data_IF_553489983050
#
_entry.id   IF_553489983050
#
_cell.length_a   1.000
_cell.length_b   1.000
_cell.length_c   1.000
_cell.angle_alpha   90.00
_cell.angle_beta   90.00
_cell.angle_gamma   90.00
#
_symmetry.space_group_name_H-M   'P 1'
#
loop_
_entity.id
_entity.type
_entity.pdbx_description
1 polymer ?
#
# COMPACT_ATOMS: atom_id res chain seq x y z
N UNK A 1 1.35 -16.40 -11.35
CA UNK A 1 2.46 -15.45 -10.44
C UNK A 1 2.06 -15.80 -9.35
N UNK A 2 3.00 -15.48 -8.31
CA UNK A 2 3.12 -15.29 -7.07
C UNK A 2 3.18 -14.23 -6.35
N UNK A 3 2.20 -13.18 -6.43
CA UNK A 3 2.45 -11.57 -5.99
C UNK A 3 3.24 -11.14 -5.06
N UNK A 4 3.71 -11.90 -4.01
CA UNK A 4 4.77 -12.18 -3.04
C UNK A 4 5.90 -12.35 -3.30
N UNK A 5 6.61 -12.61 -4.46
CA UNK A 5 7.53 -12.76 -4.98
C UNK A 5 7.68 -11.73 -6.33
N UNK A 6 7.22 -10.80 -6.69
CA UNK A 6 6.65 -9.91 -7.55
C UNK A 6 7.90 -9.26 -7.65
N UNK A 7 8.50 -8.89 -8.62
CA UNK A 7 10.15 -7.64 -8.91
C UNK A 7 9.20 -6.91 -10.25
N UNK A 8 9.15 -5.82 -9.67
CA UNK A 8 9.28 -4.29 -11.25
C UNK A 8 10.51 -4.53 -11.59
N UNK A 9 12.21 -4.57 -11.28
CA UNK A 9 12.83 -4.44 -12.10
C UNK A 9 13.36 -5.73 -13.29
N UNK A 10 12.95 -6.78 -12.79
CA UNK A 10 13.43 -7.78 -13.76
C UNK A 10 12.92 -7.65 -15.21
N UNK A 11 13.90 -7.75 -15.87
CA UNK A 11 13.48 -7.54 -17.45
C UNK A 11 13.08 -8.72 -17.57
N UNK A 12 12.42 -9.80 -17.75
CA UNK A 12 11.17 -11.02 -17.70
C UNK A 12 10.17 -10.64 -17.03
N UNK A 13 9.60 -9.42 -16.41
CA UNK A 13 8.43 -9.12 -16.05
C UNK A 13 7.61 -8.52 -17.08
N UNK A 14 6.46 -8.78 -17.15
CA UNK A 14 5.80 -8.24 -18.55
C UNK A 14 4.86 -6.68 -17.79
N UNK A 15 4.33 -5.81 -18.62
CA UNK A 15 3.43 -4.85 -18.10
C UNK A 15 2.17 -5.37 -17.63
N UNK A 16 1.49 -6.63 -18.19
CA UNK A 16 0.50 -7.26 -17.54
C UNK A 16 0.73 -8.24 -16.01
N UNK A 17 2.16 -8.61 -16.09
CA UNK A 17 2.47 -9.24 -14.52
C UNK A 17 2.22 -7.90 -13.51
N UNK A 18 3.15 -6.92 -13.88
CA UNK A 18 2.85 -5.50 -13.05
C UNK A 18 1.67 -5.10 -12.72
N UNK A 19 0.61 -4.69 -13.81
CA UNK A 19 -0.87 -4.56 -13.71
C UNK A 19 -1.18 -5.45 -12.85
N UNK A 20 -1.39 -7.31 -12.81
CA UNK A 20 -1.96 -7.53 -11.70
C UNK A 20 -1.17 -7.58 -10.30
N UNK A 21 -0.04 -7.64 -10.20
CA UNK A 21 0.36 -7.12 -9.12
C UNK A 21 0.02 -5.88 -8.47
N UNK A 22 -0.52 -4.48 -8.97
CA UNK A 22 -0.48 -3.55 -8.67
C UNK A 22 -2.07 -4.20 -8.41
N UNK A 23 -3.40 -5.13 -9.40
CA UNK A 23 -4.51 -4.70 -9.06
C UNK A 23 -4.71 -5.60 -7.71
N UNK A 24 -3.59 -6.68 -7.40
CA UNK A 24 -3.71 -7.47 -6.08
C UNK A 24 -3.40 -6.30 -4.92
N UNK A 25 -2.13 -5.76 -5.04
CA UNK A 25 -1.58 -5.34 -3.64
C UNK A 25 -2.79 -3.60 -3.58
N UNK A 26 -3.52 -3.37 -4.45
CA UNK A 26 -4.57 -2.33 -4.67
C UNK A 26 -6.01 -2.54 -3.60
N UNK A 27 -6.12 -4.22 -3.95
CA UNK A 27 -7.66 -4.73 -3.09
C UNK A 27 -7.30 -5.84 -2.14
N UNK A 28 -5.67 -6.03 -1.52
CA UNK A 28 -5.15 -6.20 -0.14
C UNK A 28 -5.00 -4.71 0.72
N UNK A 29 -4.65 -3.92 -0.06
CA UNK A 29 -4.38 -2.55 1.63
C UNK A 29 -5.65 -2.69 1.72
N UNK A 30 -6.58 -2.14 0.49
CA UNK A 30 -8.07 -1.52 0.75
C UNK A 30 -8.74 -2.58 1.29
N UNK A 31 -8.91 -3.90 1.66
CA UNK A 31 -9.31 -4.85 2.61
C UNK A 31 -8.34 -4.71 3.86
N UNK A 32 -7.31 -4.27 4.15
CA UNK A 32 -6.42 -4.12 5.38
C UNK A 32 -7.09 -2.91 5.84
N UNK A 33 -6.87 -1.70 5.30
CA UNK A 33 -7.45 -0.57 5.38
C UNK A 33 -9.03 -1.08 6.21
N UNK A 34 -10.00 -1.14 5.26
CA UNK A 34 -11.41 -1.40 5.33
C UNK A 34 -11.34 -2.10 7.33
N UNK A 35 -10.55 -3.02 7.22
CA UNK A 35 -10.64 -3.56 8.68
C UNK A 35 -10.26 -2.82 9.97
N UNK A 36 -9.13 -2.13 9.09
CA UNK A 36 -8.44 -1.48 10.38
C UNK A 36 -9.40 -0.01 11.35
N UNK A 37 -10.21 0.25 9.92
CA UNK A 37 -10.70 1.96 10.31
C UNK A 37 -10.84 1.99 11.55
N UNK A 38 -10.50 3.42 11.90
CA UNK A 38 -10.92 3.83 13.41
C UNK A 38 -10.36 3.45 14.77
N UNK A 39 -9.39 2.69 14.13
CA UNK A 39 -7.78 2.52 14.89
C UNK A 39 -6.43 2.31 14.22
N UNK A 40 -6.43 3.97 14.95
CA UNK A 40 -5.13 4.06 14.21
C UNK A 40 -3.86 3.70 14.35
N UNK A 41 -3.83 2.42 15.08
CA UNK A 41 -2.84 1.21 15.26
C UNK A 41 -2.54 0.58 14.23
N UNK A 42 -3.76 -0.27 14.18
CA UNK A 42 -4.20 -1.05 12.75
C UNK A 42 -3.87 -0.32 11.32
N UNK A 43 -3.81 1.27 11.42
CA UNK A 43 -3.97 1.48 10.33
C UNK A 43 -2.98 2.30 9.89
N UNK A 44 -1.85 2.38 10.62
CA UNK A 44 -0.52 2.62 10.77
C UNK A 44 0.43 1.14 10.51
N UNK A 45 -0.40 0.10 10.56
CA UNK A 45 0.24 -1.29 10.17
C UNK A 45 -0.36 -1.79 8.88
N UNK A 46 -1.47 -1.30 8.86
CA UNK A 46 -1.78 -1.59 7.01
C UNK A 46 -1.02 -0.97 6.60
N UNK A 47 -1.15 0.40 6.61
CA UNK A 47 -0.32 1.26 5.44
C UNK A 47 1.46 0.90 5.67
N UNK A 48 2.44 0.36 6.81
CA UNK A 48 2.98 -0.43 7.08
C UNK A 48 3.40 -1.68 5.71
N UNK A 49 2.51 -2.34 5.94
CA UNK A 49 2.51 -3.58 5.51
C UNK A 49 2.16 -3.13 3.63
N UNK A 50 1.57 -2.27 3.50
CA UNK A 50 1.18 -2.12 1.89
C UNK A 50 2.72 -1.23 1.42
N UNK A 51 3.47 -0.66 2.26
CA UNK A 51 4.26 0.22 1.61
C UNK A 51 5.79 -0.67 1.25
N UNK A 52 5.59 -1.55 2.12
CA UNK A 52 6.61 -2.96 2.60
C UNK A 52 6.47 -3.70 1.19
N UNK A 53 5.55 -4.51 0.88
CA UNK A 53 5.24 -5.17 0.20
C UNK A 53 5.26 -4.40 -1.73
N UNK A 54 5.13 -3.29 -2.07
CA UNK A 54 5.15 -2.19 -2.91
C UNK A 54 6.93 -2.03 -2.90
N UNK A 55 7.43 -1.97 -1.96
CA UNK A 55 8.92 -1.99 -2.14
C UNK A 55 9.88 -3.16 -2.12
N UNK A 56 9.39 -4.18 -1.64
CA UNK A 56 9.86 -5.17 -2.07
C UNK A 56 9.77 -5.43 -3.61
N UNK A 57 8.89 -5.03 -4.17
CA UNK A 57 8.19 -5.20 -5.52
C UNK A 57 8.96 -4.39 -6.49
N UNK A 58 10.04 -3.30 -5.82
CA UNK A 58 10.45 -2.32 -6.30
C UNK A 58 9.67 -1.53 -7.57
N UNK A 59 8.68 -1.33 -6.23
CA UNK A 59 7.71 0.08 -6.56
C UNK A 59 8.33 1.01 -6.43
N UNK A 60 8.22 2.55 -6.41
CA UNK A 60 8.70 3.93 -6.13
C UNK A 60 7.92 4.24 -5.13
N UNK A 61 8.15 5.09 -3.98
CA UNK A 61 7.16 5.78 -3.13
C UNK A 61 6.19 6.54 -3.75
N UNK A 62 6.60 7.32 -4.74
CA UNK A 62 5.69 8.08 -6.01
C UNK A 62 4.89 7.38 -6.26
N UNK A 63 4.95 5.91 -7.00
CA UNK A 63 3.69 5.37 -7.12
C UNK A 63 3.20 4.52 -6.05
N UNK A 64 3.36 4.74 -5.33
CA UNK A 64 2.79 4.10 -3.90
C UNK A 64 1.82 4.92 -3.34
N UNK A 65 2.26 6.28 -3.03
CA UNK A 65 1.66 7.32 -2.86
C UNK A 65 0.59 7.60 -3.57
N UNK A 66 0.56 7.65 -5.37
CA UNK A 66 -0.31 8.02 -5.73
C UNK A 66 -1.24 6.77 -6.45
N UNK A 67 -0.80 5.46 -6.12
CA UNK A 67 -2.34 4.23 -5.91
C UNK A 67 -3.11 4.35 -4.27
N UNK A 68 -2.22 5.07 -3.47
CA UNK A 68 -2.87 4.91 -2.10
C UNK A 68 -3.90 6.16 -1.86
N UNK A 69 -3.95 7.22 -2.32
CA UNK A 69 -4.23 8.10 -1.96
C UNK A 69 -4.69 9.34 -3.17
N UNK A 70 -4.28 9.51 -4.14
CA UNK A 70 -3.78 10.57 -5.59
C UNK A 70 -4.98 10.28 -6.61
N UNK A 71 -4.79 8.66 -6.99
CA UNK A 71 -5.79 8.17 -8.20
C UNK A 71 -6.74 8.48 -8.17
N UNK A 72 -7.53 8.21 -9.16
CA UNK A 72 -9.06 7.94 -9.06
C UNK A 72 -9.02 6.37 -8.51
N UNK A 73 -10.22 6.23 -7.68
CA UNK A 73 -10.36 4.87 -7.53
C UNK A 73 -9.05 4.58 -6.22
N UNK A 74 -8.79 5.51 -5.41
CA UNK A 74 -7.70 5.11 -4.36
C UNK A 74 -7.59 4.54 -3.91
N UNK A 75 -6.69 3.64 -3.04
CA UNK A 75 -6.75 1.96 -2.24
C UNK A 75 -7.46 3.05 -0.92
N UNK A 76 -7.63 3.85 -0.59
CA UNK A 76 -7.79 4.66 0.70
C UNK A 76 -9.57 4.73 0.20
N UNK A 77 -10.32 5.44 -1.05
CA UNK A 77 -11.56 5.52 -1.52
C UNK A 77 -12.15 4.12 -1.41
N UNK A 78 -11.69 3.51 -2.11
CA UNK A 78 -12.19 1.87 -2.29
C UNK A 78 -12.31 1.25 -0.66
N UNK A 79 -11.62 1.55 0.34
CA UNK A 79 -11.65 1.30 1.50
C UNK A 79 -12.67 2.15 2.37
N UNK A 80 -13.47 2.84 1.55
CA UNK A 80 -14.38 3.84 1.96
C UNK A 80 -13.98 4.86 2.89
N UNK A 81 -12.94 5.32 2.83
CA UNK A 81 -12.44 6.65 3.95
C UNK A 81 -13.13 8.02 2.98
N UNK A 82 -13.73 9.03 3.32
CA UNK A 82 -13.81 9.73 2.72
C UNK A 82 -12.42 11.00 2.40
N UNK A 83 -12.40 11.82 1.64
CA UNK A 83 -11.33 12.69 1.49
C UNK A 83 -10.29 13.18 2.76
N UNK A 84 -11.35 13.75 3.65
CA UNK A 84 -11.33 14.41 4.82
C UNK A 84 -10.46 13.32 5.61
N UNK A 85 -10.88 11.88 6.03
CA UNK A 85 -10.17 10.95 6.36
C UNK A 85 -8.85 10.31 5.78
N UNK A 86 -8.80 10.46 4.90
CA UNK A 86 -7.80 10.43 3.53
C UNK A 86 -6.82 11.46 4.11
N UNK A 87 -6.63 12.45 3.92
CA UNK A 87 -6.12 14.01 4.08
C UNK A 87 -5.54 13.65 5.90
N UNK A 88 -6.85 13.02 6.62
CA UNK A 88 -6.18 13.46 8.16
C UNK A 88 -4.90 12.03 8.20
N UNK A 89 -5.32 10.86 7.77
CA UNK A 89 -4.81 9.32 7.93
C UNK A 89 -3.05 10.01 7.06
N UNK A 90 -3.21 10.39 5.90
CA UNK A 90 -2.25 10.52 5.33
C UNK A 90 -1.03 11.94 5.73
N UNK A 91 -1.36 12.68 7.16
CA UNK A 91 -0.69 13.66 7.69
C UNK A 91 -0.15 12.95 9.25
N UNK A 92 -1.41 12.06 9.99
CA UNK A 92 -1.29 11.49 11.14
C UNK A 92 0.05 10.60 10.74
N UNK A 93 0.52 9.87 9.57
CA UNK A 93 1.57 9.08 9.09
C UNK A 93 2.48 8.83 8.43
N UNK A 94 2.60 10.18 7.85
CA UNK A 94 3.51 10.88 7.18
C UNK A 94 4.57 11.60 8.31
N UNK A 95 3.94 11.70 9.35
CA UNK A 95 5.13 12.09 10.24
C UNK A 95 6.06 11.15 11.02
N UNK A 96 5.53 9.60 11.08
CA UNK A 96 5.74 8.49 11.56
C UNK A 96 6.53 7.76 10.81
N UNK A 97 6.18 7.54 9.28
CA UNK A 97 6.80 6.45 8.81
C UNK A 97 8.18 6.64 8.32
N UNK A 98 9.08 5.90 8.87
CA UNK A 98 10.25 5.67 8.40
C UNK A 98 10.50 4.83 7.71
N UNK A 99 11.43 4.53 6.64
CA UNK A 99 12.04 3.35 5.82
C UNK A 99 12.24 2.08 6.98
N UNK A 100 13.03 2.55 8.25
CA UNK A 100 13.27 1.92 9.22
C UNK A 100 11.56 0.86 9.59
N UNK A 101 10.81 1.60 9.66
CA UNK A 101 9.82 1.15 10.44
C UNK A 101 8.52 0.76 9.72
N UNK A 102 8.40 0.66 8.18
CA UNK A 102 8.34 0.23 6.91
C UNK A 102 8.97 -1.36 6.94
N UNK A 103 10.42 -1.77 7.05
CA UNK A 103 11.35 -2.68 6.93
C UNK A 103 10.59 -3.33 8.32
N UNK A 104 10.79 -3.29 9.13
CA UNK A 104 10.79 -3.66 10.52
C UNK A 104 9.60 -4.75 10.73
N UNK A 105 7.98 -3.88 9.87
CA UNK A 105 6.82 -4.88 9.75
C UNK A 105 6.66 -5.79 9.32
N UNK A 106 6.31 -6.91 10.32
CA UNK A 106 6.54 -8.43 9.85
C UNK A 106 5.19 -8.15 8.51
N UNK A 107 5.26 -8.95 7.62
CA UNK A 107 4.29 -9.45 6.85
C UNK A 107 3.10 -10.57 7.23
N UNK A 108 2.46 -10.55 7.78
CA UNK A 108 1.53 -11.72 8.36
C UNK A 108 0.94 -12.50 7.40
N UNK A 109 1.25 -14.01 6.93
CA UNK A 109 0.45 -14.66 5.91
C UNK A 109 -0.50 -15.19 6.34
#
# INVERSE_FOLDING_TARGET
MNPETFDNDNAATTDEECFAFVAWLSHRAANEFRNARGDAAQEKMAMCQYYKRGLQANLTMSELVDFLAISADSILEVAGYTEEQTLQLMRDVSDVLTEDEIMATSVTI
#
